data_IF_767614423379
#
_entry.id   IF_767614423379
#
_cell.length_a   1.000
_cell.length_b   1.000
_cell.length_c   1.000
_cell.angle_alpha   90.00
_cell.angle_beta   90.00
_cell.angle_gamma   90.00
#
_symmetry.space_group_name_H-M   'P 1'
#
loop_
_entity.id
_entity.type
_entity.pdbx_description
1 polymer ?
#
# COMPACT_ATOMS: atom_id res chain seq x y z
N UNK A 1 6.45 -19.96 9.61
CA UNK A 1 6.49 -20.89 8.97
C UNK A 1 5.27 -20.76 7.89
N UNK A 2 4.20 -21.36 9.07
CA UNK A 2 2.96 -21.45 8.97
C UNK A 2 1.95 -20.75 7.41
N UNK A 3 2.26 -19.33 7.81
CA UNK A 3 2.15 -17.91 6.90
C UNK A 3 2.94 -17.73 5.73
N UNK A 4 3.81 -18.82 5.22
CA UNK A 4 4.52 -18.77 4.10
C UNK A 4 3.75 -20.07 3.45
N UNK A 5 4.00 -21.38 3.80
CA UNK A 5 3.18 -22.29 3.63
C UNK A 5 2.04 -21.88 2.93
N UNK A 6 1.02 -21.23 3.81
CA UNK A 6 -0.30 -20.83 3.53
C UNK A 6 -0.51 -19.86 2.46
N UNK A 7 0.66 -19.66 1.92
CA UNK A 7 0.91 -18.06 0.67
C UNK A 7 0.31 -16.93 0.97
N UNK A 8 0.01 -16.49 2.84
CA UNK A 8 -0.88 -15.28 2.82
C UNK A 8 0.29 -14.30 3.06
N UNK A 9 1.54 -14.88 3.27
CA UNK A 9 2.59 -13.83 2.69
C UNK A 9 3.36 -14.29 1.45
N UNK A 10 2.92 -12.92 0.85
CA UNK A 10 3.67 -12.62 -0.85
C UNK A 10 4.86 -12.04 -0.95
N UNK A 11 5.77 -12.99 -1.86
CA UNK A 11 6.52 -12.22 -2.31
C UNK A 11 6.23 -11.35 -2.99
N UNK A 12 7.09 -9.82 -3.08
CA UNK A 12 6.73 -8.63 -3.45
C UNK A 12 7.81 -8.32 -4.87
N UNK A 13 7.13 -8.07 -5.80
CA UNK A 13 7.84 -7.94 -7.20
C UNK A 13 8.51 -6.47 -7.05
N UNK A 14 9.83 -6.69 -6.89
CA UNK A 14 10.48 -5.25 -7.16
C UNK A 14 10.67 -4.49 -8.06
N UNK A 15 9.75 -3.47 -8.15
CA UNK A 15 9.25 -2.90 -8.64
C UNK A 15 9.44 -1.26 -8.05
N UNK A 16 10.16 -0.41 -8.80
CA UNK A 16 10.39 0.92 -7.36
C UNK A 16 9.20 1.73 -8.22
N UNK A 17 9.49 2.79 -7.46
CA UNK A 17 7.87 3.95 -7.56
C UNK A 17 8.04 4.79 -8.83
N UNK A 18 9.49 5.18 -8.89
CA UNK A 18 9.94 5.36 -9.90
C UNK A 18 9.29 5.14 -11.55
N UNK A 19 9.34 3.67 -11.69
CA UNK A 19 8.72 3.19 -12.92
C UNK A 19 7.13 3.18 -13.11
N UNK A 20 6.58 3.81 -12.17
CA UNK A 20 4.85 3.96 -11.87
C UNK A 20 4.97 5.17 -12.66
N UNK A 21 4.54 5.22 -14.12
CA UNK A 21 4.76 6.43 -14.67
C UNK A 21 3.22 6.85 -15.01
N UNK A 22 3.39 8.48 -14.68
CA UNK A 22 1.81 9.34 -14.63
C UNK A 22 1.94 10.30 -15.55
N UNK A 23 0.64 10.84 -16.84
CA UNK A 23 0.43 12.13 -16.91
C UNK A 23 0.47 12.96 -15.45
N UNK A 24 0.40 14.32 -16.06
CA UNK A 24 0.49 15.24 -15.40
C UNK A 24 -0.67 16.16 -15.85
N UNK A 25 -1.87 17.12 -14.95
CA UNK A 25 -2.51 17.58 -15.01
C UNK A 25 -2.12 19.15 -15.71
N UNK A 26 -1.64 19.14 -17.40
CA UNK A 26 -0.95 20.16 -17.58
C UNK A 26 -2.15 21.80 -17.53
N UNK A 27 -2.95 21.37 -17.60
CA UNK A 27 -3.97 22.23 -17.02
C UNK A 27 -4.84 22.76 -15.89
N UNK A 28 -3.95 21.83 -15.10
CA UNK A 28 -4.13 22.23 -13.37
C UNK A 28 -4.15 23.49 -13.10
N UNK A 29 -3.18 24.65 -12.78
CA UNK A 29 -3.02 25.95 -12.80
C UNK A 29 -4.33 27.19 -13.53
N UNK A 30 -4.39 26.44 -14.49
CA UNK A 30 -5.94 27.58 -15.59
C UNK A 30 -7.01 27.13 -14.95
N UNK A 31 -7.31 25.44 -14.69
CA UNK A 31 -8.13 25.69 -13.87
C UNK A 31 -8.78 25.94 -12.91
N UNK A 32 -7.95 25.67 -11.79
CA UNK A 32 -7.68 26.44 -10.37
C UNK A 32 -8.02 27.76 -10.40
N UNK A 33 -7.36 28.68 -11.67
CA UNK A 33 -7.68 30.27 -11.58
C UNK A 33 -9.03 30.63 -12.01
N UNK A 34 -9.40 29.68 -12.63
CA UNK A 34 -11.13 29.63 -13.30
C UNK A 34 -12.18 29.60 -12.00
N UNK A 35 -11.39 28.88 -10.68
CA UNK A 35 -12.29 28.48 -9.90
C UNK A 35 -13.16 26.82 -9.96
N UNK A 36 -12.38 26.26 -11.20
CA UNK A 36 -12.70 24.80 -11.38
C UNK A 36 -11.80 23.76 -10.77
N UNK A 37 -11.89 23.03 -9.60
CA UNK A 37 -10.93 21.60 -9.07
C UNK A 37 -10.96 20.87 -10.59
N UNK A 38 -9.40 20.82 -10.71
CA UNK A 38 -9.06 20.15 -11.50
C UNK A 38 -8.91 18.51 -11.15
N UNK A 39 -9.46 17.56 -12.02
CA UNK A 39 -9.11 16.31 -11.77
C UNK A 39 -7.66 15.90 -11.47
N UNK A 40 -7.76 14.66 -10.62
CA UNK A 40 -6.12 14.33 -10.34
C UNK A 40 -5.70 13.60 -11.15
N UNK A 41 -4.48 14.04 -11.61
CA UNK A 41 -3.51 13.27 -12.49
C UNK A 41 -3.15 11.73 -12.00
N UNK A 42 -2.31 10.63 -12.75
CA UNK A 42 -1.69 9.95 -11.87
C UNK A 42 -0.55 10.07 -11.44
N UNK A 43 0.31 10.96 -11.62
CA UNK A 43 1.13 11.60 -11.12
C UNK A 43 0.85 12.41 -9.69
N UNK A 44 -0.46 12.96 -9.39
CA UNK A 44 -0.86 13.65 -7.94
C UNK A 44 -0.62 12.45 -7.12
N UNK A 45 -1.38 11.04 -7.79
CA UNK A 45 -1.68 10.04 -6.78
C UNK A 45 0.01 9.06 -6.44
N UNK A 46 0.78 9.03 -7.23
CA UNK A 46 1.90 9.12 -7.19
C UNK A 46 2.77 10.05 -5.95
N UNK A 47 2.86 10.97 -5.76
CA UNK A 47 2.35 11.88 -4.97
C UNK A 47 2.29 11.88 -3.15
N UNK A 48 0.65 11.40 -3.51
CA UNK A 48 -0.13 11.34 -2.14
C UNK A 48 0.58 9.92 -1.62
N UNK A 49 0.83 8.86 -2.18
CA UNK A 49 1.43 7.63 -2.24
C UNK A 49 2.25 7.56 -1.42
N UNK A 50 3.73 8.28 -2.11
CA UNK A 50 5.24 8.89 -1.12
C UNK A 50 5.06 9.57 0.06
N UNK A 51 3.85 10.47 -0.19
CA UNK A 51 3.40 11.43 1.27
C UNK A 51 3.02 10.46 2.47
N UNK A 52 1.76 9.81 2.12
CA UNK A 52 1.00 8.80 3.32
C UNK A 52 1.70 7.87 3.23
N UNK A 53 2.40 6.73 2.26
CA UNK A 53 2.92 5.78 2.07
C UNK A 53 4.34 5.32 2.58
N UNK A 54 5.13 5.98 2.49
CA UNK A 54 6.45 5.98 2.39
C UNK A 54 7.24 7.33 3.24
N UNK A 55 6.65 8.40 3.30
CA UNK A 55 7.74 9.39 4.15
C UNK A 55 7.61 9.22 5.26
N UNK A 56 6.46 8.60 5.87
CA UNK A 56 6.21 8.57 7.35
C UNK A 56 6.88 6.98 7.95
N UNK A 57 7.52 6.33 7.13
CA UNK A 57 8.48 5.28 7.52
C UNK A 57 10.00 5.56 7.51
N UNK A 58 9.91 7.04 6.55
CA UNK A 58 11.59 7.34 6.65
C UNK A 58 12.38 7.96 7.70
N UNK A 59 11.49 8.56 8.45
CA UNK A 59 11.86 9.35 10.03
C UNK A 59 11.03 9.22 10.61
N UNK A 60 11.16 9.20 11.90
CA UNK A 60 10.06 9.26 13.55
C UNK A 60 9.83 10.91 13.05
N UNK A 61 10.56 11.48 13.18
CA UNK A 61 10.28 13.34 13.24
C UNK A 61 9.21 13.45 11.87
N UNK A 62 9.27 12.82 10.91
CA UNK A 62 8.09 12.86 9.91
C UNK A 62 7.13 12.09 10.66
N UNK A 63 7.21 10.82 11.11
CA UNK A 63 6.13 9.97 11.48
C UNK A 63 5.16 10.93 12.97
N UNK A 64 5.97 11.51 13.70
CA UNK A 64 5.15 12.21 14.76
C UNK A 64 4.45 14.26 14.02
N UNK A 65 4.72 13.93 13.43
CA UNK A 65 4.07 15.09 12.42
C UNK A 65 3.21 15.35 10.95
N UNK A 66 3.52 13.96 10.63
CA UNK A 66 2.49 13.48 9.33
C UNK A 66 1.04 13.17 10.38
N UNK A 67 0.61 13.48 9.51
CA UNK A 67 -0.75 12.52 9.97
C UNK A 67 -0.91 11.20 9.60
N UNK A 68 -1.71 10.60 10.58
CA UNK A 68 -1.49 9.52 10.92
C UNK A 68 -2.11 8.52 9.90
N UNK A 69 -1.94 8.31 8.55
CA UNK A 69 -2.92 7.11 8.04
C UNK A 69 -2.74 6.03 8.20
N UNK A 70 -3.30 5.15 8.76
CA UNK A 70 -3.59 3.59 9.00
C UNK A 70 -3.88 2.70 8.11
N UNK A 71 -4.43 3.76 7.04
CA UNK A 71 -5.18 2.49 6.03
C UNK A 71 -5.00 3.35 4.58
N UNK A 72 -5.04 2.73 3.51
CA UNK A 72 -5.19 3.54 2.26
C UNK A 72 -6.15 2.47 1.62
N UNK A 73 -6.98 3.25 0.45
CA UNK A 73 -7.94 2.18 -0.11
C UNK A 73 -7.91 2.83 -1.76
N UNK A 74 -7.42 1.80 -2.47
CA UNK A 74 -6.90 2.29 -4.54
C UNK A 74 -7.88 1.73 -4.62
N UNK A 75 -8.67 2.48 -5.48
CA UNK A 75 -9.84 2.64 -6.36
C UNK A 75 -9.80 2.51 -7.94
N UNK A 76 -10.17 2.25 -8.38
CA UNK A 76 -10.50 2.25 -9.88
C UNK A 76 -10.68 1.30 -11.23
N UNK A 77 -10.80 1.70 -12.54
CA UNK A 77 -11.45 0.74 -13.01
C UNK A 77 -9.81 -0.65 -13.15
N UNK A 78 -10.53 -1.50 -13.94
CA UNK A 78 -9.77 -2.68 -14.21
C UNK A 78 -8.46 -2.26 -15.04
N UNK A 79 -7.17 -2.72 -14.64
CA UNK A 79 -6.04 -2.11 -15.64
C UNK A 79 -5.07 -1.00 -15.50
N UNK A 80 -5.48 -0.26 -14.22
CA UNK A 80 -5.03 1.27 -13.89
C UNK A 80 -4.04 0.84 -13.41
N UNK A 81 -3.17 -0.20 -12.42
CA UNK A 81 -1.96 -0.31 -12.51
C UNK A 81 -2.22 -0.52 -10.57
N UNK A 82 -3.13 -0.98 -10.24
CA UNK A 82 -3.66 -0.83 -9.10
C UNK A 82 -2.89 -1.46 -7.79
N UNK A 83 -2.79 -2.74 -8.24
CA UNK A 83 -1.92 -4.03 -7.98
C UNK A 83 -0.23 -3.64 -8.25
N UNK A 84 0.38 -3.11 -9.22
CA UNK A 84 1.94 -2.65 -9.33
C UNK A 84 2.06 -1.38 -8.82
N UNK A 85 0.91 -0.83 -7.72
CA UNK A 85 1.52 0.06 -6.99
C UNK A 85 1.60 0.10 -5.62
N UNK A 86 1.02 -1.25 -5.18
CA UNK A 86 1.09 -1.94 -3.71
C UNK A 86 2.39 -2.56 -4.39
N UNK A 87 2.97 -3.33 -4.49
CA UNK A 87 4.21 -3.91 -5.17
C UNK A 87 5.10 -2.37 -5.29
N UNK A 88 4.98 -1.73 -5.72
CA UNK A 88 5.53 -0.62 -5.78
C UNK A 88 6.07 0.07 -4.33
N UNK A 89 4.60 0.31 -3.26
CA UNK A 89 5.19 0.74 -1.75
C UNK A 89 5.65 -0.23 -1.30
N UNK A 90 5.50 -1.87 -1.35
CA UNK A 90 6.57 -2.65 -0.59
C UNK A 90 7.87 -2.67 -0.81
N UNK A 91 7.88 -2.45 -1.97
CA UNK A 91 9.72 -1.83 -2.76
C UNK A 91 10.20 -1.29 -1.84
N UNK A 92 9.55 -0.05 -2.13
CA UNK A 92 10.23 1.35 -1.64
C UNK A 92 10.17 1.80 0.09
N UNK A 93 9.53 0.47 0.85
CA UNK A 93 9.25 0.53 2.11
C UNK A 93 9.82 -0.53 2.95
N UNK A 94 10.75 -1.46 1.61
CA UNK A 94 11.27 -2.73 2.09
C UNK A 94 9.72 -3.66 3.35
N UNK A 95 8.71 -3.50 2.92
CA UNK A 95 7.84 -3.83 3.85
C UNK A 95 7.30 -5.36 2.86
N UNK A 96 6.59 -6.41 3.91
CA UNK A 96 6.14 -7.34 3.74
C UNK A 96 4.58 -6.99 3.37
N UNK A 97 4.21 -7.81 2.16
CA UNK A 97 2.94 -7.92 1.93
C UNK A 97 2.21 -9.18 2.13
N UNK A 98 1.11 -8.81 2.96
CA UNK A 98 0.16 -9.83 3.36
C UNK A 98 -0.90 -10.25 2.69
N UNK A 99 -1.57 -11.13 1.70
CA UNK A 99 -2.64 -11.18 1.14
C UNK A 99 -3.90 -11.85 1.52
N UNK A 100 -4.65 -10.93 2.08
CA UNK A 100 -5.55 -11.27 2.85
C UNK A 100 -6.98 -11.69 1.90
N UNK A 101 -7.00 -12.07 0.37
CA UNK A 101 -7.89 -11.63 -0.35
C UNK A 101 -8.78 -13.35 -0.43
N UNK A 102 -10.32 -13.10 -0.35
CA UNK A 102 -11.20 -13.74 0.23
C UNK A 102 -10.36 -15.49 -0.75
N UNK A 103 -10.26 -15.02 -2.15
CA UNK A 103 -9.54 -15.91 -2.77
C UNK A 103 -8.46 -17.10 -2.37
N UNK A 104 -7.42 -16.27 -1.63
CA UNK A 104 -5.83 -17.04 -1.32
C UNK A 104 -6.68 -17.54 0.48
N UNK A 105 -7.26 -16.79 0.96
CA UNK A 105 -8.24 -17.11 2.84
C UNK A 105 -9.31 -18.44 2.52
N UNK A 106 -10.10 -18.63 1.87
CA UNK A 106 -10.87 -19.84 1.53
C UNK A 106 -10.28 -20.81 1.69
N UNK A 107 -10.89 -21.98 2.30
CA UNK A 107 -10.80 -22.98 3.02
C UNK A 107 -9.30 -23.22 3.75
N UNK A 108 -8.44 -22.63 3.99
CA UNK A 108 -7.29 -22.59 4.99
C UNK A 108 -7.65 -22.65 6.16
N UNK A 109 -8.36 -21.74 6.60
CA UNK A 109 -8.75 -21.48 7.99
C UNK A 109 -10.07 -21.24 7.70
N UNK A 110 -10.70 -22.98 8.16
CA UNK A 110 -12.24 -23.27 8.21
C UNK A 110 -12.76 -22.30 9.48
N UNK A 111 -13.86 -21.95 9.91
CA UNK A 111 -14.73 -21.30 10.60
C UNK A 111 -13.99 -19.87 11.09
N UNK A 112 -15.01 -19.52 12.30
CA UNK A 112 -14.72 -18.25 13.03
C UNK A 112 -13.46 -18.04 14.01
N UNK A 113 -13.05 -19.40 14.50
CA UNK A 113 -11.93 -19.64 15.62
C UNK A 113 -10.93 -19.79 14.32
N UNK A 114 -11.00 -20.19 12.97
CA UNK A 114 -9.76 -20.88 12.26
C UNK A 114 -9.44 -19.04 11.99
N UNK A 115 -10.63 -18.16 11.51
CA UNK A 115 -10.10 -16.72 11.04
C UNK A 115 -9.60 -16.00 11.81
N UNK A 116 -10.32 -15.66 13.04
CA UNK A 116 -9.69 -14.91 14.33
C UNK A 116 -8.39 -15.87 14.67
N UNK A 117 -7.70 -16.69 14.68
CA UNK A 117 -6.44 -17.53 14.65
C UNK A 117 -5.42 -16.55 13.54
N UNK A 118 -6.11 -16.65 12.38
CA UNK A 118 -5.27 -16.20 11.39
C UNK A 118 -4.84 -15.00 11.56
N UNK A 119 -5.57 -13.92 11.65
CA UNK A 119 -5.59 -12.75 11.90
C UNK A 119 -4.56 -12.09 13.48
N UNK A 120 -4.75 -13.39 14.32
CA UNK A 120 -3.98 -13.11 15.76
C UNK A 120 -2.58 -13.11 15.09
N UNK A 121 -2.26 -14.34 14.27
CA UNK A 121 -1.07 -14.90 13.87
C UNK A 121 -0.06 -14.12 12.98
N UNK A 122 -0.75 -12.92 11.82
CA UNK A 122 -0.50 -12.15 11.26
C UNK A 122 0.28 -10.70 12.32
N UNK A 123 -1.02 -10.90 13.33
CA UNK A 123 -0.32 -9.53 13.89
C UNK A 123 0.93 -9.85 15.23
N UNK A 124 1.18 -11.15 15.21
CA UNK A 124 2.50 -11.55 16.05
C UNK A 124 3.36 -11.34 15.23
N UNK A 125 3.23 -11.76 13.50
CA UNK A 125 4.10 -11.47 12.94
C UNK A 125 4.56 -9.94 12.46
N UNK A 126 3.72 -9.17 12.65
CA UNK A 126 3.99 -8.06 12.34
C UNK A 126 4.69 -7.32 13.34
N UNK A 127 4.29 -7.93 14.45
CA UNK A 127 5.49 -7.16 15.72
C UNK A 127 6.60 -7.92 15.93
N UNK A 128 6.72 -9.07 15.41
CA UNK A 128 7.88 -9.82 15.58
C UNK A 128 9.23 -9.37 14.05
N UNK A 129 8.65 -8.70 13.13
CA UNK A 129 8.99 -8.48 11.30
C UNK A 129 8.86 -6.99 11.93
N UNK A 130 9.72 -6.22 12.88
CA UNK A 130 10.24 -4.47 12.54
C UNK A 130 10.54 -4.19 11.27
N UNK A 131 9.84 -3.53 10.54
CA UNK A 131 9.67 -2.41 9.45
C UNK A 131 11.38 -2.02 9.14
N UNK A 132 12.19 -2.52 9.02
CA UNK A 132 13.53 -1.97 8.43
C UNK A 132 13.38 -0.82 8.00
N UNK A 133 13.50 0.77 9.11
CA UNK A 133 13.70 1.54 8.70
C UNK A 133 14.62 1.90 7.49
N UNK A 134 14.49 2.95 6.81
CA UNK A 134 15.56 3.27 5.77
C UNK A 134 16.15 3.80 6.07
#
# INVERSE_FOLDING_TARGET
MELIEEGLLKEIHNIPLADFVGDYSYLGSTLMQSNIEPMPSLFDIKQLITMYAVLPLGSQTLHERAPLVKSMLLVGPVGVGKKTLVHAICTETCATLFDLSVNNVANKYPGKSGLHMMLHLVFKVQTALPQRSL
#
